data_IF_104118910645
#
_entry.id   IF_104118910645
#
_cell.length_a   1.000
_cell.length_b   1.000
_cell.length_c   1.000
_cell.angle_alpha   90.00
_cell.angle_beta   90.00
_cell.angle_gamma   90.00
#
_symmetry.space_group_name_H-M   'P 1'
#
loop_
_entity.id
_entity.type
_entity.pdbx_description
1 polymer ?
#
# COMPACT_ATOMS: atom_id res chain seq x y z
N UNK A 1 23.58 -7.85 -8.32
CA UNK A 1 23.64 -6.75 -8.12
C UNK A 1 22.57 -6.54 -7.14
N UNK A 2 22.39 -5.77 -6.24
CA UNK A 2 21.34 -5.17 -5.18
C UNK A 2 20.47 -4.37 -6.00
N UNK A 3 19.36 -4.13 -5.86
CA UNK A 3 18.07 -3.38 -6.66
C UNK A 3 18.42 -1.90 -6.37
N UNK A 4 18.24 -1.08 -7.50
CA UNK A 4 18.93 0.61 -6.99
C UNK A 4 17.59 1.34 -7.82
N UNK A 5 16.55 1.42 -6.86
CA UNK A 5 15.59 2.26 -7.00
C UNK A 5 15.85 3.60 -6.45
N UNK A 6 15.75 4.43 -7.57
CA UNK A 6 15.99 5.78 -7.40
C UNK A 6 14.50 6.59 -6.52
N UNK A 7 14.46 7.83 -6.55
CA UNK A 7 12.87 8.66 -5.83
C UNK A 7 12.29 8.45 -7.53
N UNK A 8 12.70 8.95 -8.48
CA UNK A 8 12.05 9.14 -10.03
C UNK A 8 11.49 7.95 -10.27
N UNK A 9 12.16 6.52 -9.84
CA UNK A 9 11.84 5.54 -10.39
C UNK A 9 10.72 5.15 -9.80
N UNK A 10 10.55 5.48 -8.28
CA UNK A 10 9.49 5.14 -7.65
C UNK A 10 8.67 5.64 -7.21
N UNK A 11 8.57 7.15 -8.11
CA UNK A 11 7.26 8.07 -8.81
C UNK A 11 6.87 7.57 -9.38
N UNK A 12 7.79 7.34 -10.60
CA UNK A 12 6.85 6.60 -11.99
C UNK A 12 6.59 4.58 -11.31
N UNK A 13 6.63 4.16 -10.63
CA UNK A 13 6.06 3.06 -10.31
C UNK A 13 4.85 3.71 -9.71
N UNK A 14 4.54 4.45 -8.62
CA UNK A 14 3.25 4.57 -7.46
C UNK A 14 2.15 5.23 -8.49
N UNK A 15 2.79 6.23 -9.64
CA UNK A 15 1.93 6.45 -10.81
C UNK A 15 1.42 5.82 -11.61
N UNK A 16 2.20 4.54 -11.76
CA UNK A 16 1.86 3.42 -12.70
C UNK A 16 0.88 2.61 -11.89
N UNK A 17 1.23 1.95 -10.91
CA UNK A 17 0.09 1.64 -9.71
C UNK A 17 -1.34 2.26 -9.70
N UNK A 18 -1.37 3.58 -9.16
CA UNK A 18 -2.74 4.40 -9.64
C UNK A 18 -3.29 4.25 -10.74
N UNK A 19 -2.51 4.28 -12.15
CA UNK A 19 -3.09 4.06 -13.39
C UNK A 19 -3.24 3.18 -13.62
N UNK A 20 -2.65 1.93 -12.94
CA UNK A 20 -3.04 -0.32 -13.19
C UNK A 20 -4.26 -0.31 -12.79
N UNK A 21 -5.32 -0.18 -14.24
CA UNK A 21 -6.76 -0.72 -13.67
C UNK A 21 -6.72 -2.44 -13.95
N UNK A 22 -6.07 -2.77 -13.07
CA UNK A 22 -6.15 -4.57 -12.86
C UNK A 22 -5.01 -5.17 -13.45
N UNK A 23 -4.03 -4.00 -14.01
CA UNK A 23 -2.69 -4.56 -14.15
C UNK A 23 -1.90 -4.73 -12.98
N UNK A 24 -0.68 -5.46 -12.81
CA UNK A 24 0.23 -5.95 -12.12
C UNK A 24 1.44 -4.91 -12.50
N UNK A 25 1.93 -4.21 -11.42
CA UNK A 25 3.23 -3.14 -11.64
C UNK A 25 3.82 -3.63 -11.12
N UNK A 26 5.20 -3.84 -10.93
CA UNK A 26 6.47 -4.41 -10.60
C UNK A 26 7.38 -3.33 -10.74
N UNK A 27 8.18 -2.63 -9.58
CA UNK A 27 9.07 -2.17 -9.35
C UNK A 27 10.24 -2.83 -9.32
N UNK A 28 11.71 -2.50 -10.18
CA UNK A 28 13.01 -2.87 -10.26
C UNK A 28 12.82 -4.90 -10.80
N UNK A 29 11.81 -5.14 -11.70
CA UNK A 29 11.77 -6.47 -11.82
C UNK A 29 13.16 -6.58 -12.60
N UNK A 30 13.73 -8.36 -12.13
CA UNK A 30 14.92 -9.09 -13.01
C UNK A 30 13.98 -9.76 -13.99
N UNK A 31 14.67 -9.72 -15.23
CA UNK A 31 13.72 -10.59 -16.50
C UNK A 31 14.70 -10.97 -17.01
N UNK A 32 14.35 -12.21 -17.31
CA UNK A 32 15.85 -13.56 -17.73
C UNK A 32 15.78 -13.01 -19.51
N UNK A 33 17.19 -12.63 -19.46
CA UNK A 33 17.71 -11.64 -21.15
C UNK A 33 17.66 -13.39 -21.68
N UNK A 34 16.82 -13.35 -23.13
CA UNK A 34 16.98 -14.60 -23.91
C UNK A 34 17.94 -15.10 -24.61
N UNK A 35 18.91 -14.09 -24.52
CA UNK A 35 20.25 -14.44 -25.50
C UNK A 35 21.79 -14.75 -24.37
N UNK A 36 21.93 -14.26 -23.39
CA UNK A 36 22.72 -14.65 -22.41
C UNK A 36 22.24 -15.25 -20.94
N UNK A 37 21.01 -15.69 -21.11
CA UNK A 37 20.31 -16.08 -19.90
C UNK A 37 20.38 -15.57 -18.29
N UNK A 38 20.96 -14.22 -18.47
CA UNK A 38 21.32 -13.56 -17.26
C UNK A 38 20.33 -12.90 -16.92
N UNK A 39 19.92 -12.57 -15.27
CA UNK A 39 18.89 -11.80 -14.80
C UNK A 39 19.59 -9.70 -15.52
N UNK A 40 18.57 -9.30 -15.80
CA UNK A 40 18.63 -7.60 -15.91
C UNK A 40 17.46 -6.77 -15.29
N UNK A 41 17.56 -6.10 -14.32
CA UNK A 41 16.91 -5.34 -13.98
C UNK A 41 15.86 -4.49 -14.88
N UNK A 42 14.79 -4.58 -15.10
CA UNK A 42 13.53 -3.32 -15.89
C UNK A 42 13.51 -2.62 -14.54
N UNK A 43 13.32 -1.40 -14.80
CA UNK A 43 12.75 -0.40 -13.62
C UNK A 43 11.29 -0.39 -13.12
N UNK A 44 10.58 -0.08 -13.86
CA UNK A 44 9.04 -1.02 -13.78
C UNK A 44 8.64 -1.58 -14.62
N UNK A 45 7.36 -2.73 -14.21
CA UNK A 45 7.04 -3.66 -15.54
C UNK A 45 6.07 -3.45 -15.38
N UNK A 46 5.04 -3.45 -15.98
CA UNK A 46 3.10 -3.76 -15.80
C UNK A 46 3.36 -5.18 -16.64
N UNK A 47 1.90 -5.77 -16.04
CA UNK A 47 1.91 -6.97 -16.48
C UNK A 47 0.35 -7.44 -16.43
N UNK A 48 -0.27 -7.16 -17.63
CA UNK A 48 -1.76 -6.90 -18.12
C UNK A 48 -1.80 -8.19 -18.81
N UNK A 49 -3.68 -8.23 -18.95
CA UNK A 49 -4.08 -9.31 -20.61
C UNK A 49 -4.85 -8.81 -21.31
N UNK A 50 -5.08 -9.21 -22.50
CA UNK A 50 -5.40 -8.82 -23.27
C UNK A 50 -6.10 -9.60 -24.15
N UNK A 51 -7.07 -10.00 -24.78
CA UNK A 51 -8.00 -11.11 -25.14
C UNK A 51 -7.19 -12.46 -24.64
N UNK A 52 -7.35 -12.43 -23.21
CA UNK A 52 -6.69 -13.69 -22.42
C UNK A 52 -5.23 -14.26 -23.08
N UNK A 53 -4.53 -12.53 -23.63
CA UNK A 53 -3.12 -13.12 -23.89
C UNK A 53 -2.24 -12.22 -23.23
N UNK A 54 -1.33 -12.51 -22.93
CA UNK A 54 -0.64 -11.55 -21.43
C UNK A 54 0.32 -10.77 -21.92
N UNK A 55 0.04 -9.71 -21.60
CA UNK A 55 0.93 -8.48 -22.20
C UNK A 55 2.01 -7.74 -21.45
N UNK A 56 3.05 -7.36 -21.61
CA UNK A 56 4.61 -7.18 -21.05
C UNK A 56 4.68 -5.78 -21.38
N UNK A 57 4.29 -4.53 -20.58
CA UNK A 57 5.36 -3.25 -20.50
C UNK A 57 6.02 -2.71 -20.18
N UNK A 58 7.31 -2.61 -20.45
CA UNK A 58 8.04 -2.26 -19.94
C UNK A 58 8.94 -0.66 -19.88
N UNK A 59 8.94 -0.18 -18.63
CA UNK A 59 9.52 1.21 -18.24
C UNK A 59 10.97 1.31 -17.81
N UNK A 60 11.66 2.28 -18.44
CA UNK A 60 13.08 2.41 -17.79
C UNK A 60 13.03 3.77 -17.61
N UNK A 61 13.68 4.08 -16.48
CA UNK A 61 14.19 5.98 -16.10
C UNK A 61 15.23 6.02 -15.89
N UNK A 62 15.12 7.12 -16.32
CA UNK A 62 16.38 8.35 -16.21
C UNK A 62 15.94 9.67 -15.67
N UNK A 63 17.26 9.46 -14.54
CA UNK A 63 17.13 10.38 -13.27
C UNK A 63 18.48 11.58 -13.53
N UNK A 64 18.98 11.69 -14.77
CA UNK A 64 20.03 12.55 -14.77
C UNK A 64 19.64 14.33 -15.14
N UNK A 65 20.81 15.09 -14.61
CA UNK A 65 20.46 16.75 -14.23
C UNK A 65 20.26 16.83 -16.19
N UNK A 66 20.50 16.11 -17.30
CA UNK A 66 20.42 16.24 -18.67
C UNK A 66 19.54 15.58 -19.77
N UNK A 67 18.98 16.26 -20.12
CA UNK A 67 18.20 15.77 -20.94
C UNK A 67 18.56 14.10 -21.57
N UNK A 68 17.93 13.31 -22.48
CA UNK A 68 18.39 12.10 -22.86
C UNK A 68 18.32 12.14 -24.45
N UNK A 69 19.52 11.88 -24.60
CA UNK A 69 20.13 11.72 -26.17
C UNK A 69 19.78 9.93 -26.72
N UNK A 70 19.94 10.22 -27.72
CA UNK A 70 19.86 9.25 -28.76
C UNK A 70 20.59 7.95 -28.15
N UNK A 71 21.47 8.26 -27.66
CA UNK A 71 22.96 7.00 -26.96
C UNK A 71 21.37 6.00 -26.24
N UNK A 72 20.97 6.61 -25.40
CA UNK A 72 20.00 5.80 -24.14
C UNK A 72 19.08 5.11 -25.14
N UNK A 73 18.53 5.81 -26.28
CA UNK A 73 17.45 5.16 -26.59
C UNK A 73 17.99 3.92 -27.26
N UNK A 74 18.97 3.67 -28.16
CA UNK A 74 19.37 2.91 -28.89
C UNK A 74 20.02 1.81 -27.92
N UNK A 75 20.35 2.00 -26.46
CA UNK A 75 20.99 0.84 -25.41
C UNK A 75 19.40 0.14 -25.27
N UNK A 76 18.77 0.90 -24.93
CA UNK A 76 17.23 0.17 -24.18
C UNK A 76 16.40 -0.19 -24.92
N UNK A 77 16.60 -0.13 -26.51
CA UNK A 77 16.16 -0.76 -27.78
C UNK A 77 16.77 -1.96 -27.41
N UNK A 78 18.15 -1.56 -27.60
CA UNK A 78 19.08 -2.92 -27.60
C UNK A 78 18.82 -3.93 -26.50
N UNK A 79 18.47 -3.42 -25.13
CA UNK A 79 18.40 -3.97 -24.00
C UNK A 79 16.58 -5.05 -24.10
N UNK A 80 15.94 -3.89 -24.72
CA UNK A 80 14.28 -5.07 -24.60
C UNK A 80 14.05 -5.91 -25.72
N UNK A 81 15.10 -5.45 -27.00
CA UNK A 81 15.37 -6.91 -27.96
C UNK A 81 15.42 -8.11 -27.43
N UNK A 82 15.92 -8.03 -26.12
CA UNK A 82 16.59 -9.30 -25.75
C UNK A 82 15.75 -9.50 -24.16
N UNK A 83 14.76 -8.76 -24.24
CA UNK A 83 14.13 -9.21 -23.45
C UNK A 83 12.61 -9.70 -23.66
N UNK A 84 11.34 -10.36 -22.82
CA UNK A 84 10.22 -10.46 -22.78
C UNK A 84 8.90 -9.61 -23.07
N UNK A 85 9.64 -8.39 -23.37
CA UNK A 85 8.67 -7.04 -23.52
C UNK A 85 7.87 -7.04 -24.71
N UNK A 86 6.27 -6.18 -24.69
CA UNK A 86 5.87 -5.88 -26.20
C UNK A 86 5.68 -4.82 -26.00
N UNK A 87 5.98 -4.24 -24.81
CA UNK A 87 5.93 -2.61 -25.40
C UNK A 87 6.85 -2.04 -24.83
N UNK A 88 8.06 -1.29 -24.82
CA UNK A 88 9.24 -0.35 -23.76
C UNK A 88 8.34 1.33 -24.07
N UNK A 89 8.49 1.71 -22.75
CA UNK A 89 8.19 3.65 -22.59
C UNK A 89 9.59 4.13 -21.83
N UNK A 90 10.02 4.99 -22.18
CA UNK A 90 11.31 5.57 -21.71
C UNK A 90 10.85 6.72 -20.78
N UNK A 91 11.19 6.74 -19.57
CA UNK A 91 11.12 8.27 -18.48
C UNK A 91 11.86 9.22 -18.50
N UNK A 92 12.09 10.35 -18.48
CA UNK A 92 12.95 11.17 -18.46
C UNK A 92 13.06 12.18 -17.29
N UNK A 93 13.38 12.14 -16.36
CA UNK A 93 12.96 13.19 -15.48
C UNK A 93 13.30 14.79 -16.33
N UNK A 94 14.18 14.98 -16.82
CA UNK A 94 14.66 16.52 -17.70
C UNK A 94 14.18 16.73 -19.07
N UNK A 95 13.76 14.81 -19.21
CA UNK A 95 13.06 15.15 -21.00
C UNK A 95 14.27 14.67 -21.59
N UNK A 96 13.93 15.26 -22.84
CA UNK A 96 14.78 14.00 -24.23
C UNK A 96 14.75 15.05 -25.59
N UNK A 97 16.29 15.23 -26.21
CA UNK A 97 17.13 15.96 -27.31
C UNK A 97 15.77 15.36 -28.42
N UNK A 98 16.09 16.65 -29.45
CA UNK A 98 15.04 16.39 -30.93
C UNK A 98 15.43 14.98 -31.20
N UNK A 99 16.22 14.79 -31.56
CA UNK A 99 16.99 13.52 -32.01
C UNK A 99 16.69 12.16 -31.29
N UNK A 100 17.01 12.21 -30.24
CA UNK A 100 16.21 11.22 -29.28
C UNK A 100 14.96 10.81 -29.95
N UNK A 101 13.79 12.06 -29.65
CA UNK A 101 12.35 11.94 -30.01
C UNK A 101 12.12 11.68 -31.38
N UNK A 102 13.02 11.66 -32.45
CA UNK A 102 13.08 11.25 -33.35
C UNK A 102 13.14 9.68 -33.69
N UNK A 103 14.23 9.07 -33.21
CA UNK A 103 14.49 7.72 -33.18
C UNK A 103 13.37 6.65 -32.38
N UNK A 104 13.01 7.13 -31.32
CA UNK A 104 12.33 6.45 -30.38
C UNK A 104 10.65 6.61 -31.15
N UNK A 105 10.61 6.98 -31.81
CA UNK A 105 9.35 7.36 -32.45
C UNK A 105 9.40 6.30 -33.64
N UNK A 106 10.58 6.07 -34.29
CA UNK A 106 10.79 4.92 -35.37
C UNK A 106 10.79 3.74 -34.81
N UNK A 107 11.58 3.78 -33.67
CA UNK A 107 11.14 2.32 -32.76
C UNK A 107 10.12 1.72 -32.47
N UNK A 108 9.08 2.74 -32.43
CA UNK A 108 8.00 2.56 -31.94
C UNK A 108 7.67 2.64 -30.18
N UNK A 109 8.71 3.38 -29.78
CA UNK A 109 8.76 4.04 -28.08
C UNK A 109 8.26 5.35 -27.88
N UNK A 110 7.63 4.83 -26.66
CA UNK A 110 6.74 5.92 -26.24
C UNK A 110 7.58 6.53 -25.25
N UNK A 111 7.70 8.11 -25.10
CA UNK A 111 8.69 9.13 -24.47
C UNK A 111 7.62 9.56 -23.15
N UNK A 112 7.99 9.78 -22.11
CA UNK A 112 7.37 11.20 -21.51
C UNK A 112 7.92 11.14 -20.16
N UNK A 113 7.88 12.64 -19.84
CA UNK A 113 8.68 13.46 -19.46
C UNK A 113 8.16 13.83 -17.72
N UNK A 114 9.01 13.89 -16.85
CA UNK A 114 7.92 15.12 -16.00
C UNK A 114 7.51 16.40 -16.34
N UNK A 115 6.74 17.09 -16.70
CA UNK A 115 6.27 18.33 -17.04
C UNK A 115 6.14 19.48 -15.69
N UNK A 116 6.78 20.22 -15.43
CA UNK A 116 6.27 20.89 -13.88
C UNK A 116 5.18 21.93 -14.95
N UNK A 117 4.11 21.68 -13.94
CA UNK A 117 2.57 22.07 -14.44
C UNK A 117 2.63 23.64 -13.46
N UNK A 118 1.93 24.56 -13.66
CA UNK A 118 1.52 26.04 -13.34
C UNK A 118 0.29 25.42 -12.09
N UNK A 119 0.23 26.33 -10.67
CA UNK A 119 -0.45 25.97 -9.63
C UNK A 119 -1.70 25.99 -9.76
N UNK A 120 -1.71 26.74 -10.46
CA UNK A 120 -3.45 27.13 -11.33
C UNK A 120 -4.00 26.39 -11.81
N UNK A 121 -3.27 25.26 -12.65
CA UNK A 121 -3.82 24.10 -13.57
C UNK A 121 -4.38 22.97 -12.62
N UNK A 122 -3.58 23.24 -11.26
CA UNK A 122 -4.19 21.76 -9.85
C UNK A 122 -5.10 21.73 -9.59
N UNK A 123 -6.18 20.92 -9.91
CA UNK A 123 -7.76 20.56 -8.69
C UNK A 123 -7.68 21.15 -7.68
N UNK A 124 -8.47 21.75 -6.83
CA UNK A 124 -8.18 22.43 -5.44
C UNK A 124 -7.66 21.53 -4.54
N UNK A 125 -7.80 19.97 -4.43
CA UNK A 125 -7.65 19.36 -3.83
C UNK A 125 -5.95 18.57 -3.79
N UNK A 126 -5.41 19.32 -5.35
CA UNK A 126 -4.07 19.13 -4.82
C UNK A 126 -3.18 20.76 -5.12
N UNK A 127 -4.10 21.43 -5.08
CA UNK A 127 -3.26 23.03 -4.96
C UNK A 127 -2.63 23.42 -4.09
N UNK A 128 -1.86 24.70 -4.06
CA UNK A 128 -1.28 24.87 -3.02
C UNK A 128 -1.67 25.25 -1.74
N UNK A 129 -2.79 25.04 -1.57
CA UNK A 129 -3.52 25.54 0.44
C UNK A 129 -4.02 23.50 0.44
N UNK A 130 -3.73 22.79 -0.71
CA UNK A 130 -3.83 21.44 -0.02
C UNK A 130 -3.22 20.98 0.63
N UNK A 131 -3.29 19.86 1.65
CA UNK A 131 -2.58 19.21 2.02
C UNK A 131 -2.03 17.48 2.28
N UNK A 132 -1.36 16.61 1.73
CA UNK A 132 -0.94 15.46 1.33
C UNK A 132 -0.46 15.02 2.98
N UNK A 133 -0.98 14.26 3.35
CA UNK A 133 -0.89 13.83 4.95
C UNK A 133 -1.23 12.01 4.64
N UNK A 134 -0.47 11.87 5.63
CA UNK A 134 -0.97 9.91 5.82
C UNK A 134 -0.98 9.85 7.24
N UNK A 135 -1.83 9.35 8.40
CA UNK A 135 -2.39 9.00 9.65
C UNK A 135 -1.72 7.55 9.85
N UNK A 136 -0.69 7.27 10.70
CA UNK A 136 -0.31 5.85 11.10
C UNK A 136 -0.95 6.06 12.29
N UNK A 137 -1.35 4.47 12.58
CA UNK A 137 -1.74 4.26 13.80
C UNK A 137 -0.96 2.65 14.38
N UNK A 138 -0.01 2.96 15.47
CA UNK A 138 0.11 1.88 16.02
C UNK A 138 -0.54 1.52 17.08
N UNK A 139 -0.56 -0.23 17.62
CA UNK A 139 -1.66 -0.24 18.91
C UNK A 139 -0.69 -1.59 19.73
N UNK A 140 -1.27 -1.39 20.60
CA UNK A 140 -0.60 -2.88 21.32
C UNK A 140 -2.02 -3.56 22.25
N UNK A 141 -2.22 -4.62 22.00
CA UNK A 141 -3.53 -5.09 22.74
C UNK A 141 -2.71 -5.31 24.61
N UNK A 142 -3.26 -4.30 25.65
CA UNK A 142 -2.70 -5.17 26.87
C UNK A 142 -3.86 -5.46 27.68
N UNK A 143 -4.73 -5.04 27.52
CA UNK A 143 -5.87 -5.51 28.54
C UNK A 143 -7.26 -6.25 27.69
N UNK A 144 -7.78 -6.99 27.51
CA UNK A 144 -8.70 -8.04 27.01
C UNK A 144 -9.67 -8.28 27.70
N UNK A 145 -10.92 -8.19 27.87
CA UNK A 145 -12.72 -8.00 28.62
C UNK A 145 -13.02 -9.16 27.32
N UNK A 146 -13.99 -9.63 28.55
CA UNK A 146 -15.06 -10.66 27.47
C UNK A 146 -16.43 -10.46 28.05
N UNK A 147 -17.26 -9.70 27.67
CA UNK A 147 -18.76 -10.24 27.85
C UNK A 147 -19.48 -11.10 28.02
N UNK A 148 -19.56 -11.92 28.83
CA UNK A 148 -20.30 -13.66 28.35
C UNK A 148 -22.03 -13.50 28.49
N UNK A 149 -22.56 -14.28 27.80
CA UNK A 149 -23.92 -14.18 27.63
C UNK A 149 -24.50 -15.21 28.94
N UNK A 150 -25.50 -14.37 29.47
CA UNK A 150 -26.31 -15.46 30.05
C UNK A 150 -26.81 -16.52 29.83
N UNK A 151 -26.46 -17.62 30.91
CA UNK A 151 -26.50 -19.19 30.58
C UNK A 151 -27.49 -19.48 31.98
N UNK A 152 -29.06 -20.19 31.69
CA UNK A 152 -29.80 -20.55 32.90
C UNK A 152 -29.77 -19.55 34.14
N UNK A 153 -28.89 -19.93 35.51
CA UNK A 153 -28.92 -19.84 36.47
C UNK A 153 -27.71 -18.71 36.71
N UNK A 154 -26.81 -18.53 35.66
CA UNK A 154 -25.18 -17.85 35.51
C UNK A 154 -25.85 -16.38 34.83
N UNK A 155 -25.88 -15.19 35.34
CA UNK A 155 -26.28 -13.83 34.82
C UNK A 155 -25.02 -13.31 33.98
N UNK A 156 -25.24 -12.92 32.83
CA UNK A 156 -24.06 -12.83 32.03
C UNK A 156 -23.11 -11.59 33.20
N UNK A 157 -21.79 -11.57 32.34
CA UNK A 157 -20.92 -10.96 33.37
C UNK A 157 -19.99 -10.30 31.89
N UNK A 158 -18.82 -9.05 32.73
CA UNK A 158 -17.67 -8.67 31.91
C UNK A 158 -16.91 -9.64 32.90
N UNK A 159 -15.83 -10.67 32.14
CA UNK A 159 -15.22 -11.24 32.85
C UNK A 159 -13.71 -10.86 32.14
N UNK A 160 -12.36 -10.56 33.02
CA UNK A 160 -10.99 -10.53 33.17
C UNK A 160 -10.48 -11.35 32.14
N UNK A 161 -9.84 -11.95 31.08
CA UNK A 161 -8.74 -12.23 30.37
C UNK A 161 -7.71 -12.27 30.16
N UNK A 162 -7.12 -13.51 30.15
CA UNK A 162 -5.68 -13.67 30.15
C UNK A 162 -5.17 -13.97 28.81
N UNK A 163 -4.13 -13.90 27.87
CA UNK A 163 -3.74 -14.27 26.49
C UNK A 163 -3.76 -15.71 26.16
N UNK A 164 -3.85 -16.36 27.01
CA UNK A 164 -3.75 -17.81 26.83
C UNK A 164 -5.47 -18.83 27.19
N UNK A 165 -6.34 -18.00 27.21
CA UNK A 165 -8.07 -18.18 27.21
C UNK A 165 -8.20 -18.73 26.20
N UNK A 166 -8.73 -19.94 25.60
CA UNK A 166 -9.11 -20.66 24.89
C UNK A 166 -10.91 -20.21 24.38
N UNK A 167 -11.05 -19.80 23.28
CA UNK A 167 -12.20 -19.88 22.53
C UNK A 167 -12.49 -20.80 22.17
N UNK A 168 -14.30 -21.46 21.65
CA UNK A 168 -14.56 -22.47 21.52
C UNK A 168 -15.60 -21.94 20.53
N UNK A 169 -15.95 -22.80 19.60
CA UNK A 169 -17.28 -22.94 18.69
C UNK A 169 -18.36 -23.44 19.80
N UNK A 170 -19.83 -23.32 19.09
CA UNK A 170 -20.83 -23.85 19.75
C UNK A 170 -20.66 -25.30 20.27
N UNK A 171 -20.37 -26.37 19.20
CA UNK A 171 -20.44 -27.15 19.39
C UNK A 171 -19.13 -27.98 20.11
N UNK A 172 -18.65 -26.94 21.10
CA UNK A 172 -17.20 -27.11 22.04
C UNK A 172 -15.93 -27.62 22.00
N UNK A 173 -15.89 -27.38 20.50
CA UNK A 173 -14.63 -27.40 19.56
C UNK A 173 -13.67 -26.56 19.78
N UNK A 174 -12.52 -26.42 20.65
CA UNK A 174 -11.64 -25.26 20.59
C UNK A 174 -11.10 -24.88 19.08
N UNK A 175 -11.35 -23.74 18.94
CA UNK A 175 -11.35 -22.79 18.12
C UNK A 175 -9.58 -22.04 18.21
N UNK A 176 -9.45 -21.20 18.78
CA UNK A 176 -7.85 -20.57 19.31
C UNK A 176 -7.87 -20.24 20.59
N UNK A 177 -5.95 -19.79 21.00
CA UNK A 177 -6.07 -19.21 21.68
C UNK A 177 -6.98 -17.28 21.65
N UNK A 178 -7.18 -16.21 22.82
CA UNK A 178 -7.70 -15.44 22.84
C UNK A 178 -6.83 -14.27 22.25
N UNK A 179 -5.31 -14.58 22.42
CA UNK A 179 -4.19 -13.58 21.42
C UNK A 179 -4.14 -14.02 20.02
N UNK A 180 -4.66 -15.26 19.66
CA UNK A 180 -4.30 -15.34 18.45
C UNK A 180 -5.76 -14.51 17.26
N UNK A 181 -6.73 -14.97 18.00
CA UNK A 181 -7.70 -14.01 17.75
C UNK A 181 -7.34 -12.49 17.77
N UNK A 182 -7.00 -11.74 18.27
CA UNK A 182 -6.93 -10.47 18.93
C UNK A 182 -5.71 -10.13 17.84
N UNK A 183 -4.54 -10.61 17.95
CA UNK A 183 -3.84 -10.31 16.66
C UNK A 183 -4.22 -10.39 15.20
N UNK A 184 -5.21 -11.49 14.70
CA UNK A 184 -5.96 -11.43 13.47
C UNK A 184 -7.11 -10.42 13.70
N UNK A 185 -7.51 -9.82 14.49
CA UNK A 185 -8.53 -8.75 14.41
C UNK A 185 -7.74 -7.54 13.99
N UNK A 186 -6.55 -7.09 15.43
CA UNK A 186 -5.99 -6.03 15.19
C UNK A 186 -5.26 -5.58 13.88
N UNK A 187 -5.38 -7.18 13.06
CA UNK A 187 -4.46 -6.66 11.74
C UNK A 187 -5.89 -6.81 10.62
N UNK A 188 -7.25 -6.92 10.74
CA UNK A 188 -8.18 -6.69 10.05
C UNK A 188 -8.62 -5.48 9.77
N UNK A 189 -9.03 -5.51 8.60
CA UNK A 189 -9.92 -3.90 7.90
C UNK A 189 -10.53 -3.01 8.38
N UNK A 190 -11.16 -3.78 9.23
CA UNK A 190 -12.52 -3.65 10.01
C UNK A 190 -12.11 -2.74 11.35
N UNK A 191 -11.15 -3.37 12.03
CA UNK A 191 -10.34 -2.86 12.78
C UNK A 191 -9.42 -1.74 12.59
N UNK A 192 -8.71 -1.46 11.50
CA UNK A 192 -8.28 -0.49 11.32
C UNK A 192 -9.06 0.78 10.51
N UNK A 193 -9.99 0.28 9.91
CA UNK A 193 -10.89 1.54 9.36
C UNK A 193 -11.60 2.35 10.59
N UNK A 194 -12.12 1.54 12.03
CA UNK A 194 -12.04 2.20 13.20
C UNK A 194 -10.94 2.77 13.47
N UNK A 195 -10.02 2.24 13.97
CA UNK A 195 -8.95 3.35 14.74
C UNK A 195 -8.24 4.30 13.58
N UNK A 196 -8.42 4.30 12.04
CA UNK A 196 -7.64 5.23 11.37
C UNK A 196 -9.09 6.51 11.41
N UNK A 197 -10.72 6.19 11.86
CA UNK A 197 -11.02 7.15 12.13
C UNK A 197 -11.40 7.90 13.07
N UNK A 198 -11.16 7.46 14.43
CA UNK A 198 -11.72 7.56 15.67
C UNK A 198 -10.54 8.31 16.74
N UNK A 199 -8.93 7.72 15.92
CA UNK A 199 -7.94 7.96 16.49
C UNK A 199 -7.30 9.79 16.35
N UNK A 200 -7.09 10.14 17.19
CA UNK A 200 -6.18 11.78 17.24
C UNK A 200 -5.05 11.40 17.57
N UNK A 201 -3.90 12.31 17.06
CA UNK A 201 -2.37 12.59 17.35
C UNK A 201 -2.02 12.33 18.89
N UNK A 202 -3.64 13.06 19.82
CA UNK A 202 -3.19 13.03 21.31
C UNK A 202 -3.77 12.04 21.67
N UNK A 203 -3.43 10.89 20.85
CA UNK A 203 -4.63 9.68 21.69
C UNK A 203 -3.60 8.86 22.41
N UNK A 204 -3.40 8.04 23.49
CA UNK A 204 -1.87 7.74 24.07
C UNK A 204 -2.50 6.24 24.16
N UNK A 205 -3.87 6.07 24.21
CA UNK A 205 -4.66 4.44 24.50
C UNK A 205 -5.92 4.30 23.43
N UNK A 206 -6.21 3.10 23.20
CA UNK A 206 -7.42 2.68 22.10
C UNK A 206 -8.04 1.73 22.85
N UNK A 207 -8.86 2.07 22.46
CA UNK A 207 -10.65 0.89 22.73
C UNK A 207 -11.23 0.51 21.22
N UNK A 208 -11.01 -0.59 21.71
CA UNK A 208 -11.88 -1.53 20.23
C UNK A 208 -12.54 -2.46 21.11
N UNK A 209 -13.99 -2.07 20.37
CA UNK A 209 -15.28 -3.15 20.86
C UNK A 209 -15.57 -3.85 19.81
N UNK A 210 -15.89 -5.24 19.53
CA UNK A 210 -16.56 -5.96 18.57
C UNK A 210 -17.58 -6.90 19.22
N UNK A 211 -18.93 -6.51 19.00
CA UNK A 211 -19.79 -6.71 19.39
C UNK A 211 -20.76 -7.32 18.24
N UNK A 212 -21.50 -8.51 17.62
CA UNK A 212 -20.79 -9.95 18.36
C UNK A 212 -19.66 -9.74 17.73
N UNK A 213 -18.44 -10.70 18.64
CA UNK A 213 -17.53 -11.50 18.05
C UNK A 213 -17.98 -12.48 16.97
N UNK A 214 -17.23 -13.09 15.99
CA UNK A 214 -17.34 -14.28 15.29
C UNK A 214 -16.05 -15.00 14.72
N UNK A 215 -16.37 -15.89 14.69
CA UNK A 215 -14.98 -16.67 13.27
C UNK A 215 -14.87 -16.38 12.16
N UNK A 216 -13.91 -16.84 11.42
CA UNK A 216 -14.48 -16.53 10.13
C UNK A 216 -15.21 -17.01 9.09
N UNK A 217 -16.31 -17.76 9.63
CA UNK A 217 -17.71 -18.15 8.82
C UNK A 217 -19.13 -17.37 9.71
N UNK A 218 -18.20 -16.31 10.84
CA UNK A 218 -19.77 -15.71 11.09
C UNK A 218 -20.29 -16.70 12.38
N UNK A 219 -19.70 -17.74 12.50
CA UNK A 219 -19.85 -18.55 14.10
C UNK A 219 -19.76 -17.56 14.81
N UNK A 220 -20.90 -18.28 16.37
CA UNK A 220 -20.59 -17.01 17.50
C UNK A 220 -19.23 -18.03 18.15
N UNK A 221 -18.46 -17.02 18.71
CA UNK A 221 -17.62 -17.68 20.03
C UNK A 221 -17.41 -17.76 21.40
N UNK A 222 -17.58 -18.85 21.81
CA UNK A 222 -18.02 -19.50 23.27
C UNK A 222 -16.40 -19.42 24.28
N UNK A 223 -16.65 -18.83 25.56
CA UNK A 223 -15.73 -19.09 26.46
C UNK A 223 -16.10 -20.04 26.86
N UNK A 224 -15.04 -20.94 28.13
CA UNK A 224 -15.28 -22.12 29.03
C UNK A 224 -15.61 -21.12 30.48
N UNK A 225 -16.47 -21.22 31.31
CA UNK A 225 -16.17 -21.01 32.81
C UNK A 225 -16.24 -22.31 33.55
N UNK A 226 -15.27 -22.42 34.46
CA UNK A 226 -14.37 -23.77 35.06
C UNK A 226 -15.42 -23.82 36.31
N UNK A 227 -16.25 -22.90 36.68
CA UNK A 227 -17.42 -23.12 38.06
C UNK A 227 -18.06 -22.36 38.33
N UNK A 228 -19.73 -22.89 37.88
CA UNK A 228 -19.86 -24.35 37.30
C UNK A 228 -19.20 -24.02 35.94
N UNK A 229 -19.17 -25.56 35.24
CA UNK A 229 -18.85 -26.00 34.05
C UNK A 229 -19.48 -25.00 33.12
N UNK A 230 -19.38 -24.42 32.33
CA UNK A 230 -20.33 -24.04 31.23
C UNK A 230 -19.73 -23.10 29.96
N UNK A 231 -19.90 -23.73 28.74
CA UNK A 231 -19.72 -23.01 27.52
C UNK A 231 -20.78 -21.80 27.36
N UNK A 232 -20.29 -20.35 27.50
CA UNK A 232 -21.16 -18.98 27.33
C UNK A 232 -20.76 -18.48 26.15
N UNK A 233 -21.74 -17.85 25.29
CA UNK A 233 -21.54 -17.37 24.06
C UNK A 233 -20.24 -16.37 24.51
N UNK A 234 -19.93 -15.51 23.64
CA UNK A 234 -19.19 -14.28 23.87
C UNK A 234 -19.79 -13.39 23.46
N UNK A 235 -20.59 -12.17 23.73
CA UNK A 235 -21.33 -11.06 23.22
C UNK A 235 -20.08 -10.33 22.72
N UNK A 236 -19.50 -9.59 24.04
CA UNK A 236 -18.87 -8.56 22.95
C UNK A 236 -17.44 -8.78 23.64
N UNK A 237 -16.41 -8.75 22.44
CA UNK A 237 -14.50 -8.32 22.99
C UNK A 237 -14.09 -6.70 23.14
N UNK A 238 -13.93 -6.57 24.58
CA UNK A 238 -13.24 -5.51 24.52
C UNK A 238 -11.60 -5.52 24.44
N UNK A 239 -11.32 -4.23 23.70
CA UNK A 239 -9.53 -4.81 23.63
C UNK A 239 -9.11 -3.24 23.90
N UNK A 240 -8.40 -3.18 25.13
CA UNK A 240 -7.61 -1.84 25.61
C UNK A 240 -6.22 -2.08 25.58
N UNK A 241 -5.51 -0.90 24.74
CA UNK A 241 -3.99 -1.00 25.31
C UNK A 241 -3.54 0.72 24.74
N UNK A 242 -2.18 0.62 24.58
CA UNK A 242 -1.31 1.55 24.32
C UNK A 242 -1.75 1.75 22.73
N UNK A 243 -1.83 3.42 22.40
CA UNK A 243 -1.39 3.14 21.01
C UNK A 243 -0.68 4.48 20.55
N UNK A 244 -0.18 4.53 19.47
CA UNK A 244 0.82 5.61 18.71
C UNK A 244 0.19 6.16 17.39
N UNK A 245 -0.11 7.54 17.47
CA UNK A 245 -1.01 7.95 16.27
C UNK A 245 0.39 9.44 15.83
N UNK A 246 0.60 8.94 14.70
CA UNK A 246 1.47 9.77 13.80
C UNK A 246 0.59 10.08 12.40
N UNK A 247 0.48 12.05 12.19
CA UNK A 247 0.30 12.44 11.21
C UNK A 247 1.47 12.80 10.12
N UNK A 248 1.85 12.04 9.22
CA UNK A 248 2.90 13.05 8.43
C UNK A 248 2.31 13.54 7.43
N UNK A 249 3.05 14.60 7.45
CA UNK A 249 2.45 15.70 6.22
C UNK A 249 3.76 15.74 5.39
N UNK A 250 3.21 15.67 3.73
CA UNK A 250 4.23 15.93 3.02
C UNK A 250 4.81 17.12 2.46
N UNK A 251 5.49 17.42 2.15
CA UNK A 251 5.76 18.71 1.37
C UNK A 251 5.28 18.65 -0.40
N UNK A 252 4.49 19.00 -0.69
CA UNK A 252 4.48 18.57 -2.00
C UNK A 252 4.64 19.42 -3.08
N UNK A 253 5.10 18.49 -4.22
CA UNK A 253 5.47 18.95 -5.44
C UNK A 253 3.89 18.46 -6.56
N UNK A 254 4.76 19.28 -7.50
CA UNK A 254 3.37 18.98 -8.84
C UNK A 254 4.21 19.22 -10.14
N UNK A 255 2.70 18.06 -11.21
CA UNK A 255 3.83 18.12 -12.31
C UNK A 255 2.93 17.23 -13.39
N UNK A 256 3.04 16.77 -14.25
CA UNK A 256 2.34 16.51 -15.20
C UNK A 256 3.22 14.71 -15.54
N UNK A 257 2.58 13.87 -16.13
CA UNK A 257 3.24 12.74 -17.08
C UNK A 257 1.98 12.27 -18.23
N UNK A 258 2.85 13.02 -19.28
CA UNK A 258 1.70 12.26 -20.25
C UNK A 258 0.34 13.13 -20.10
N UNK A 259 -0.77 12.57 -20.15
CA UNK A 259 -2.20 13.10 -20.02
C UNK A 259 -2.32 13.11 -18.32
N UNK A 260 -1.89 12.96 -17.45
CA UNK A 260 -1.65 12.95 -15.76
C UNK A 260 -1.18 13.90 -15.04
N UNK A 261 -1.77 14.76 -14.03
CA UNK A 261 -1.54 15.57 -13.31
C UNK A 261 -1.44 14.36 -12.08
N UNK A 262 0.01 15.06 -11.69
CA UNK A 262 0.58 14.44 -10.32
C UNK A 262 0.74 15.37 -9.24
N UNK A 263 0.54 14.65 -7.60
CA UNK A 263 1.24 15.25 -6.87
C UNK A 263 1.99 14.31 -6.07
N UNK A 264 3.07 14.95 -5.50
CA UNK A 264 3.65 14.44 -4.60
C UNK A 264 4.76 14.43 -3.67
N UNK A 265 5.07 14.22 -2.80
CA UNK A 265 5.81 14.04 -1.19
C UNK A 265 6.47 13.70 -0.90
N UNK A 266 7.82 13.56 -0.12
CA UNK A 266 8.53 12.51 1.08
C UNK A 266 7.85 13.51 2.29
N UNK A 267 8.19 12.55 3.25
CA UNK A 267 8.44 12.73 4.99
C UNK A 267 9.09 11.28 5.28
N UNK A 268 9.66 11.53 6.59
CA UNK A 268 9.61 10.37 7.53
C UNK A 268 8.50 10.26 7.99
N UNK A 269 8.02 8.94 8.51
CA UNK A 269 6.70 8.52 9.31
C UNK A 269 7.04 6.99 10.11
N UNK A 270 6.91 7.11 11.23
CA UNK A 270 7.31 6.38 11.92
C UNK A 270 8.69 5.35 11.78
N UNK A 271 9.51 6.15 11.99
CA UNK A 271 11.22 6.04 11.38
C UNK A 271 11.42 5.27 9.96
N UNK A 272 10.27 5.26 9.22
CA UNK A 272 10.65 5.28 8.22
C UNK A 272 10.20 6.49 6.92
N UNK A 273 11.43 6.40 5.90
CA UNK A 273 11.05 6.84 4.82
C UNK A 273 9.83 6.69 3.73
N UNK A 274 8.81 7.35 3.88
CA UNK A 274 7.70 7.80 3.10
C UNK A 274 7.96 8.70 1.84
N UNK A 275 7.13 7.98 0.25
CA UNK A 275 6.93 8.48 -0.81
C UNK A 275 5.14 8.59 -0.85
N UNK A 276 4.72 9.50 -0.87
CA UNK A 276 3.36 9.51 -1.24
C UNK A 276 2.94 10.23 -2.80
N UNK A 277 2.02 9.64 -3.02
CA UNK A 277 1.80 10.12 -4.82
C UNK A 277 0.35 10.08 -4.93
N UNK A 278 -0.05 11.32 -5.32
CA UNK A 278 -1.55 11.52 -6.11
C UNK A 278 -1.78 11.85 -7.27
N UNK A 279 -2.35 11.06 -8.12
CA UNK A 279 -2.69 11.21 -9.25
C UNK A 279 -4.48 11.26 -9.88
N UNK A 280 -4.48 12.53 -10.82
CA UNK A 280 -5.97 12.95 -11.28
C UNK A 280 -5.78 12.41 -13.01
N UNK A 281 -6.49 11.50 -13.59
CA UNK A 281 -6.53 11.55 -14.78
C UNK A 281 -7.48 12.09 -15.62
N UNK A 282 -7.24 12.45 -16.57
CA UNK A 282 -8.23 13.52 -17.92
C UNK A 282 -9.89 13.08 -17.42
N UNK A 283 -10.31 11.98 -17.00
CA UNK A 283 -11.42 11.67 -16.78
C UNK A 283 -11.36 12.09 -15.29
N UNK A 284 -10.99 12.67 -14.61
CA UNK A 284 -11.44 13.37 -13.17
C UNK A 284 -10.87 12.16 -12.02
N UNK A 285 -10.67 11.24 -12.49
CA UNK A 285 -10.55 9.88 -11.46
C UNK A 285 -9.35 10.40 -10.66
N UNK A 286 -9.24 10.32 -9.28
CA UNK A 286 -8.25 10.39 -7.99
C UNK A 286 -7.84 8.95 -7.54
N UNK A 287 -6.56 9.17 -7.49
CA UNK A 287 -6.10 7.78 -6.69
C UNK A 287 -5.11 8.63 -6.12
N UNK A 288 -4.34 7.90 -4.71
CA UNK A 288 -3.12 7.84 -4.04
C UNK A 288 -2.55 6.96 -3.23
N UNK A 289 -1.29 6.54 -3.15
CA UNK A 289 -0.37 5.59 -3.11
C UNK A 289 0.65 6.46 -2.59
N UNK A 290 1.03 5.30 -1.26
CA UNK A 290 2.02 5.69 -0.55
C UNK A 290 3.14 4.16 -0.36
N UNK A 291 4.42 4.77 -0.44
CA UNK A 291 5.42 3.69 -0.23
C UNK A 291 6.07 4.07 0.59
N UNK A 292 6.72 2.85 1.70
CA UNK A 292 7.37 3.36 2.88
C UNK A 292 8.53 2.39 2.58
N UNK A 293 9.64 3.02 2.64
CA UNK A 293 10.90 2.49 2.51
C UNK A 293 11.87 2.82 3.67
N UNK A 294 12.94 1.85 3.72
CA UNK A 294 13.83 1.58 5.42
C UNK A 294 13.27 0.80 5.98
N UNK A 295 14.15 0.50 7.02
CA UNK A 295 14.00 -0.35 8.10
C UNK A 295 12.90 0.09 9.39
N UNK A 296 11.89 -0.64 9.84
CA UNK A 296 11.35 -0.30 10.49
C UNK A 296 11.78 -0.15 11.95
N UNK A 297 11.81 1.28 12.51
CA UNK A 297 12.48 1.49 14.04
C UNK A 297 11.42 0.41 14.92
N UNK A 298 12.06 -0.63 15.46
CA UNK A 298 11.47 -1.08 16.71
C UNK A 298 11.10 -0.61 18.18
#
# INVERSE_FOLDING_TARGET
MPKRSNDFQRLIYLVRVNLADGAKVTESKMMRDRLTKRFREVDVVIEGVVGHQPVVVAIECRDHKRVADVSWIDMMKAKHDRLDTHALLLASRMGFTPEAKDVAMKYGIELFSMEDIETADIPAMLAPGGSLWIKSVSVTAEKVTARVAQLGNLADETVATSPDNLLYLQDETELCLLRELVDRLLKSPHAWDYLLIEAKEEHVWFEFVWEPPADNEGCPLYMKKIDPEAFRPVECLRVVGPCKVEIGRFGMRHGKIGGVKVAWGKSAIAGRDALAVATITLGGETKLSVNFSGPAQE
#
